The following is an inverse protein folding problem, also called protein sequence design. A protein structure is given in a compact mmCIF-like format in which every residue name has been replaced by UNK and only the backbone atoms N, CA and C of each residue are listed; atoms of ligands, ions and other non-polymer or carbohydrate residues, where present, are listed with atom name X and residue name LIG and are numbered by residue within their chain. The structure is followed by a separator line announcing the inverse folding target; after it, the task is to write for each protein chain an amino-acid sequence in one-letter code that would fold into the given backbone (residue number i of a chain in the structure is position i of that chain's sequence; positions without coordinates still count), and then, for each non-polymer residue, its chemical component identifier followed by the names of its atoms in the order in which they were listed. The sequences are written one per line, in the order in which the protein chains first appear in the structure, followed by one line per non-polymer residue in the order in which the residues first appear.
data_IF_053142147819
#
_entry.id   IF_053142147819
#
_cell.length_a   1.000
_cell.length_b   1.000
_cell.length_c   1.000
_cell.angle_alpha   90.00
_cell.angle_beta   90.00
_cell.angle_gamma   90.00
#
_symmetry.space_group_name_H-M   'P 1'
#
loop_
_entity.id
_entity.type
_entity.pdbx_description
1 polymer ?
#
# COMPACT_ATOMS: atom_id res chain seq x y z
N UNK A 1 22.26 -49.68 22.59
CA UNK A 1 21.61 -51.00 22.60
C UNK A 1 20.51 -50.34 22.36
N UNK A 2 19.44 -50.73 21.72
CA UNK A 2 18.25 -49.51 20.95
C UNK A 2 16.61 -49.65 22.00
N UNK A 3 15.73 -48.49 20.98
CA UNK A 3 14.77 -47.94 20.86
C UNK A 3 14.67 -46.89 20.17
N UNK A 4 14.13 -46.30 19.10
CA UNK A 4 13.14 -46.37 18.32
C UNK A 4 12.16 -45.74 18.98
N UNK A 5 11.37 -43.92 18.57
CA UNK A 5 10.00 -43.89 17.86
C UNK A 5 10.33 -42.68 17.74
N UNK A 6 10.86 -41.95 16.37
CA UNK A 6 10.28 -41.68 15.05
C UNK A 6 8.88 -40.33 15.62
N UNK A 7 8.58 -39.26 15.74
CA UNK A 7 7.37 -38.23 15.77
C UNK A 7 8.08 -36.82 15.16
N UNK A 8 8.36 -36.77 14.07
CA UNK A 8 8.24 -35.05 13.42
C UNK A 8 6.64 -34.83 13.93
N UNK A 9 6.66 -33.55 14.46
CA UNK A 9 5.27 -32.83 14.21
C UNK A 9 5.52 -32.03 12.87
N UNK A 10 4.78 -32.16 12.18
CA UNK A 10 4.64 -30.97 10.94
C UNK A 10 4.75 -29.81 10.89
N UNK A 11 5.65 -29.20 9.94
CA UNK A 11 5.30 -27.90 9.37
C UNK A 11 4.06 -27.68 9.49
N UNK A 12 3.87 -26.06 10.38
CA UNK A 12 3.17 -25.19 10.18
C UNK A 12 3.50 -24.38 10.06
N UNK A 13 2.68 -24.36 8.67
CA UNK A 13 2.70 -22.75 7.61
C UNK A 13 1.26 -22.75 8.29
N UNK A 14 1.10 -21.21 8.39
CA UNK A 14 0.04 -20.32 8.79
C UNK A 14 0.16 -20.14 10.43
N UNK A 15 0.89 -19.32 10.86
CA UNK A 15 1.39 -18.12 12.08
C UNK A 15 0.78 -17.38 11.38
N UNK A 16 -0.46 -17.21 10.57
CA UNK A 16 -0.85 -15.91 10.66
C UNK A 16 -1.04 -15.04 11.40
N UNK A 17 -0.05 -14.44 11.66
CA UNK A 17 0.55 -12.73 12.13
C UNK A 17 -0.59 -12.63 11.81
N UNK A 18 -1.39 -12.28 12.71
CA UNK A 18 -2.80 -11.70 12.30
C UNK A 18 -2.41 -10.29 13.25
N UNK A 19 -1.99 -9.85 13.33
CA UNK A 19 -1.24 -9.06 14.44
C UNK A 19 -0.35 -7.90 13.61
N UNK A 20 -0.72 -7.16 12.62
CA UNK A 20 -0.99 -5.73 12.27
C UNK A 20 -1.33 -5.23 11.53
N UNK A 21 -2.97 -5.59 11.15
CA UNK A 21 -3.26 -4.66 10.38
C UNK A 21 -4.14 -3.76 11.58
N UNK A 22 -3.38 -3.71 12.55
CA UNK A 22 -3.46 -2.50 13.27
C UNK A 22 -3.60 -0.97 12.90
N UNK A 23 -4.62 -0.70 11.83
CA UNK A 23 -4.87 0.71 11.36
C UNK A 23 -4.79 1.59 13.12
N UNK A 24 -4.17 1.84 13.62
CA UNK A 24 -3.39 2.68 14.76
C UNK A 24 -4.33 3.47 14.74
N UNK A 25 -5.14 4.30 16.23
CA UNK A 25 -5.58 5.50 15.62
C UNK A 25 -4.87 6.44 15.05
N UNK A 26 -5.77 6.31 13.82
CA UNK A 26 -5.38 7.94 13.14
C UNK A 26 -5.88 9.36 13.52
N UNK A 27 -4.75 9.85 13.81
CA UNK A 27 -5.17 11.34 14.21
C UNK A 27 -6.46 11.78 13.06
N UNK A 28 -7.19 11.89 13.78
CA UNK A 28 -8.43 13.20 12.89
C UNK A 28 -8.43 14.01 12.43
N UNK A 29 -6.91 14.89 12.54
CA UNK A 29 -6.82 16.17 12.30
C UNK A 29 -5.92 16.14 11.44
N UNK A 30 -6.45 15.20 10.55
CA UNK A 30 -6.17 15.33 8.87
C UNK A 30 -7.62 15.81 8.91
N UNK A 31 -7.57 16.89 8.23
CA UNK A 31 -8.70 18.24 7.89
C UNK A 31 -9.49 17.63 7.19
N UNK A 32 -10.81 17.24 7.38
CA UNK A 32 -11.96 16.35 6.43
C UNK A 32 -12.66 17.30 5.49
N UNK A 33 -11.43 18.12 4.71
CA UNK A 33 -11.94 18.85 3.97
C UNK A 33 -11.29 18.70 2.59
N UNK A 34 -10.39 17.61 2.63
CA UNK A 34 -9.80 17.53 0.95
C UNK A 34 -9.94 16.96 -0.17
N UNK A 35 -11.33 16.79 -0.23
CA UNK A 35 -11.81 16.10 -1.58
C UNK A 35 -13.76 16.55 -1.17
N UNK A 36 -14.21 17.09 -1.47
CA UNK A 36 -15.64 17.49 -1.25
C UNK A 36 -16.47 18.02 -2.85
N UNK A 37 -17.24 17.16 -2.98
CA UNK A 37 -17.99 16.61 -4.70
C UNK A 37 -18.16 17.41 -5.42
N UNK A 38 -17.73 16.89 -6.12
CA UNK A 38 -17.86 17.07 -7.65
C UNK A 38 -16.30 17.20 -8.57
N UNK A 39 -15.17 17.98 -8.01
CA UNK A 39 -14.51 18.35 -8.52
C UNK A 39 -13.18 16.90 -8.24
N UNK A 40 -12.75 16.50 -9.83
CA UNK A 40 -12.12 15.78 -10.10
C UNK A 40 -10.43 16.62 -9.40
N UNK A 41 -9.34 15.48 -8.41
CA UNK A 41 -8.40 16.07 -8.30
C UNK A 41 -7.50 15.95 -9.22
N UNK A 42 -6.97 16.95 -9.27
CA UNK A 42 -5.32 17.21 -10.27
C UNK A 42 -4.22 16.03 -9.56
N UNK A 43 -3.99 15.14 -10.82
CA UNK A 43 -2.76 14.55 -10.86
C UNK A 43 -1.72 14.87 -9.68
N UNK A 44 -1.15 16.24 -9.47
CA UNK A 44 -0.52 17.03 -8.92
C UNK A 44 -1.30 16.94 -6.95
N UNK A 45 -2.30 16.79 -6.65
CA UNK A 45 -2.74 16.78 -5.36
C UNK A 45 -2.99 15.63 -5.03
N UNK A 46 -2.97 14.73 -6.29
CA UNK A 46 -3.26 13.14 -5.60
C UNK A 46 -1.64 12.63 -5.13
N UNK A 47 -0.68 13.22 -5.86
CA UNK A 47 0.47 12.96 -5.86
C UNK A 47 1.16 13.58 -4.65
N UNK A 48 0.85 14.53 -4.52
CA UNK A 48 0.94 15.47 -2.86
C UNK A 48 0.30 15.48 -1.73
N UNK A 49 -0.55 13.81 -1.64
CA UNK A 49 -1.61 13.35 -0.88
C UNK A 49 -0.41 12.63 0.22
N UNK A 50 0.42 12.64 1.45
CA UNK A 50 0.67 11.89 2.27
C UNK A 50 0.31 10.64 2.28
N UNK A 51 -1.21 10.34 2.20
CA UNK A 51 -1.70 8.85 2.13
C UNK A 51 -1.01 8.26 0.65
N UNK A 52 -0.91 8.87 -0.32
CA UNK A 52 -0.21 8.31 -1.53
C UNK A 52 0.59 7.92 -1.54
N UNK A 53 1.88 8.81 -0.68
CA UNK A 53 3.01 9.07 -0.74
C UNK A 53 3.61 7.49 -0.30
N UNK A 54 2.56 7.51 1.79
CA UNK A 54 2.89 5.78 2.04
C UNK A 54 2.63 4.28 1.18
N UNK A 55 1.66 5.10 0.34
CA UNK A 55 1.01 3.73 0.15
C UNK A 55 2.12 3.14 -1.07
N UNK A 56 2.63 4.31 -1.79
CA UNK A 56 3.90 4.31 -2.91
C UNK A 56 5.22 3.48 -2.35
N UNK A 57 5.27 4.20 -0.88
CA UNK A 57 6.70 3.58 -0.35
C UNK A 57 6.18 2.40 0.31
N UNK A 58 5.50 2.36 0.52
CA UNK A 58 4.93 0.80 1.08
C UNK A 58 5.13 -0.49 -0.35
N UNK A 59 4.99 -0.19 -1.05
CA UNK A 59 4.62 -0.64 -2.42
C UNK A 59 6.21 -0.68 -3.66
N UNK A 60 7.39 -0.17 -2.30
CA UNK A 60 8.15 -0.11 -3.48
C UNK A 60 8.55 1.25 -4.84
N UNK A 61 7.40 1.20 -4.83
CA UNK A 61 7.03 2.41 -5.93
C UNK A 61 7.80 3.87 -5.95
N UNK A 62 8.39 4.16 -6.94
CA UNK A 62 9.39 5.74 -6.61
C UNK A 62 8.21 6.89 -7.05
N UNK A 63 7.99 7.59 -6.83
CA UNK A 63 7.06 8.74 -7.28
C UNK A 63 7.24 9.13 -8.63
N UNK A 64 8.14 9.54 -8.95
CA UNK A 64 8.90 9.49 -10.13
C UNK A 64 8.62 8.95 -10.97
N UNK A 65 8.75 7.21 -10.95
CA UNK A 65 8.00 6.51 -12.33
C UNK A 65 6.92 6.43 -12.38
N UNK A 66 5.82 6.52 -11.27
CA UNK A 66 4.55 6.69 -11.01
C UNK A 66 3.74 8.12 -12.51
N UNK A 67 4.79 9.58 -11.95
CA UNK A 67 4.35 10.53 -12.81
C UNK A 67 5.02 10.15 -14.14
N UNK A 68 5.97 9.65 -14.36
CA UNK A 68 6.39 9.10 -16.14
C UNK A 68 5.46 8.32 -16.38
N UNK A 69 4.99 7.17 -15.82
CA UNK A 69 4.12 6.00 -16.68
C UNK A 69 2.97 6.94 -16.72
N UNK A 70 2.50 7.86 -16.29
CA UNK A 70 0.90 8.49 -16.35
C UNK A 70 1.50 9.59 -17.79
N UNK A 71 2.17 10.26 -17.86
CA UNK A 71 2.53 10.78 -18.44
C UNK A 71 2.65 10.23 -20.10
N UNK A 72 3.87 8.96 -19.80
CA UNK A 72 3.47 8.50 -21.19
C UNK A 72 2.39 7.60 -21.56
N UNK A 73 1.39 7.40 -20.91
CA UNK A 73 -0.42 6.93 -20.88
C UNK A 73 -0.68 7.92 -22.00
N UNK A 74 -1.12 8.92 -21.05
CA UNK A 74 -1.72 10.67 -21.22
C UNK A 74 -1.13 10.60 -23.34
N UNK A 75 0.11 11.02 -23.36
CA UNK A 75 0.35 11.17 -24.46
C UNK A 75 -0.02 9.52 -25.60
N UNK A 76 0.18 8.33 -25.09
CA UNK A 76 -0.51 7.23 -26.05
C UNK A 76 -2.39 7.16 -26.40
N UNK A 77 -3.04 8.23 -25.25
CA UNK A 77 -4.62 8.23 -25.23
C UNK A 77 -4.80 9.28 -26.28
N UNK A 78 -3.77 10.52 -26.72
CA UNK A 78 -4.19 11.26 -27.39
C UNK A 78 -3.55 11.38 -28.71
N UNK A 79 -3.11 9.84 -29.08
CA UNK A 79 -2.63 9.84 -30.49
C UNK A 79 -3.80 9.38 -31.40
#
# INVERSE_FOLDING_TARGET
MPHLARRSPALSPLSLSLQNCAWGPHPLNGEGKRFSGNDEPSMAEILGDPMMARMLSSDGIAQEDLATLVARVRDQLRA
#
